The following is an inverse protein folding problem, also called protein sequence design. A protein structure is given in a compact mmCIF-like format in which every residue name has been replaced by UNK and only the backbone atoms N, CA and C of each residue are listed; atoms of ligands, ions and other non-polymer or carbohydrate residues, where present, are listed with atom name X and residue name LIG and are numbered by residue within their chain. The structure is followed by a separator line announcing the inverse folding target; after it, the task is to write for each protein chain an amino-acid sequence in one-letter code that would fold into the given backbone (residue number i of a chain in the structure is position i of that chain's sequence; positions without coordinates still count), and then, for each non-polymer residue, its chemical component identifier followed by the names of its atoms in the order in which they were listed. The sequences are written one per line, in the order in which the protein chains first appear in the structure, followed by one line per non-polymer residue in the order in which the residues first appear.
data_IF_217720622822
#
_entry.id   IF_217720622822
#
_cell.length_a   1.000
_cell.length_b   1.000
_cell.length_c   1.000
_cell.angle_alpha   90.00
_cell.angle_beta   90.00
_cell.angle_gamma   90.00
#
_symmetry.space_group_name_H-M   'P 1'
#
loop_
_entity.id
_entity.type
_entity.pdbx_description
1 polymer ?
#
# COMPACT_ATOMS: atom_id res chain seq x y z
N UNK A 1 -40.92 10.33 -17.05
CA UNK A 1 -39.77 9.97 -17.99
C UNK A 1 -38.37 10.13 -16.87
N UNK A 2 -38.44 9.14 -15.77
CA UNK A 2 -37.10 9.06 -15.57
C UNK A 2 -35.81 8.81 -16.60
N UNK A 3 -34.53 9.42 -16.14
CA UNK A 3 -33.63 8.64 -16.72
C UNK A 3 -32.64 8.28 -15.68
N UNK A 4 -32.41 7.15 -15.63
CA UNK A 4 -30.95 6.19 -15.43
C UNK A 4 -30.01 7.00 -14.76
N UNK A 5 -29.51 6.72 -13.41
CA UNK A 5 -28.71 7.12 -12.80
C UNK A 5 -26.90 6.71 -13.22
N UNK A 6 -26.17 7.80 -12.58
CA UNK A 6 -25.05 7.84 -13.03
C UNK A 6 -24.69 7.42 -11.68
N UNK A 7 -24.07 6.34 -11.61
CA UNK A 7 -23.19 5.70 -10.46
C UNK A 7 -21.46 6.35 -10.92
N UNK A 8 -20.67 7.50 -10.39
CA UNK A 8 -19.91 7.75 -9.86
C UNK A 8 -19.33 6.97 -9.42
N UNK A 9 -18.19 5.78 -10.31
CA UNK A 9 -17.36 5.04 -9.75
C UNK A 9 -16.40 6.18 -8.20
N UNK A 10 -16.10 5.40 -7.38
CA UNK A 10 -14.77 5.57 -6.44
C UNK A 10 -13.45 5.07 -7.22
N UNK A 11 -13.16 6.80 -7.49
CA UNK A 11 -11.55 6.52 -7.93
C UNK A 11 -10.75 6.18 -6.89
N UNK A 12 -10.20 5.53 -7.14
CA UNK A 12 -9.29 4.64 -5.71
C UNK A 12 -7.97 5.21 -5.43
N UNK A 13 -7.86 6.32 -4.33
CA UNK A 13 -6.64 6.85 -3.98
C UNK A 13 -5.56 6.43 -3.40
N UNK A 14 -4.14 6.33 -4.02
CA UNK A 14 -3.14 6.13 -3.60
C UNK A 14 -1.91 6.41 -2.99
N UNK A 15 -2.18 5.96 -1.88
CA UNK A 15 -0.77 6.52 -0.76
C UNK A 15 0.59 6.08 -0.82
N UNK A 16 0.33 4.51 -1.75
CA UNK A 16 1.48 4.03 -2.14
C UNK A 16 2.72 4.18 -3.27
N UNK A 17 2.28 5.61 -4.15
CA UNK A 17 2.94 6.45 -5.09
C UNK A 17 4.07 7.13 -3.97
N UNK A 18 3.53 7.81 -3.09
CA UNK A 18 4.45 9.05 -2.15
C UNK A 18 5.41 7.93 -1.62
N UNK A 19 5.15 6.82 -0.81
CA UNK A 19 6.22 6.14 0.03
C UNK A 19 7.33 5.74 -1.14
N UNK A 20 7.36 5.29 -2.08
CA UNK A 20 8.05 5.02 -3.16
C UNK A 20 8.98 6.48 -3.64
N UNK A 21 8.63 7.42 -3.87
CA UNK A 21 9.25 8.55 -4.43
C UNK A 21 9.73 8.60 -2.98
N UNK A 22 9.60 9.41 -1.97
CA UNK A 22 10.05 10.34 -0.70
C UNK A 22 10.83 9.44 0.17
N UNK A 23 10.56 8.34 0.24
CA UNK A 23 10.91 7.20 1.39
C UNK A 23 11.72 6.18 0.73
N UNK A 24 11.77 5.54 -0.09
CA UNK A 24 11.96 4.36 -1.19
C UNK A 24 12.60 4.99 -2.13
N UNK A 25 12.39 6.11 -2.86
CA UNK A 25 13.23 7.00 -3.52
C UNK A 25 13.59 6.29 -4.80
N UNK A 26 12.72 4.88 -5.09
CA UNK A 26 13.17 4.24 -6.67
C UNK A 26 12.34 4.64 -7.53
N UNK A 27 11.80 6.20 -7.61
CA UNK A 27 11.16 6.88 -9.11
C UNK A 27 11.32 8.32 -8.20
N UNK A 28 11.43 9.17 -9.73
CA UNK A 28 11.09 10.91 -9.29
C UNK A 28 10.07 10.94 -9.29
N UNK A 29 8.83 10.79 -9.52
CA UNK A 29 7.48 10.99 -9.32
C UNK A 29 6.65 9.81 -9.24
N UNK A 30 5.08 10.76 -8.43
CA UNK A 30 3.85 10.04 -8.37
C UNK A 30 2.98 10.37 -9.15
N UNK A 31 2.46 9.14 -9.97
CA UNK A 31 2.00 10.13 -11.25
C UNK A 31 0.29 10.13 -10.67
N UNK A 32 0.30 9.97 -9.53
CA UNK A 32 -1.03 10.84 -8.85
C UNK A 32 -0.75 10.81 -7.39
N UNK A 33 -1.35 12.33 -7.45
CA UNK A 33 -1.33 12.89 -5.73
C UNK A 33 -2.44 13.02 -5.29
N UNK A 34 -2.85 12.61 -4.38
CA UNK A 34 -3.76 12.40 -3.40
C UNK A 34 -3.51 12.42 -2.14
N UNK A 35 -4.47 13.76 -1.32
CA UNK A 35 -4.46 13.58 -0.01
C UNK A 35 -5.77 13.75 0.55
N UNK A 36 -6.13 13.92 1.44
CA UNK A 36 -7.74 14.06 2.59
C UNK A 36 -6.78 13.38 4.36
N UNK A 37 -7.64 14.52 4.95
CA UNK A 37 -8.80 15.66 4.79
C UNK A 37 -8.39 17.15 5.74
N UNK A 38 -8.37 18.09 5.54
CA UNK A 38 -8.61 19.04 6.52
C UNK A 38 -9.31 18.84 7.69
N UNK A 39 -9.28 19.85 9.20
CA UNK A 39 -9.19 19.43 10.44
C UNK A 39 -11.42 19.38 10.62
N UNK A 40 -11.58 20.24 10.11
CA UNK A 40 -12.86 20.76 10.09
C UNK A 40 -13.84 19.24 9.91
N UNK A 41 -13.53 18.42 9.60
CA UNK A 41 -14.14 17.26 9.01
C UNK A 41 -14.63 16.18 10.16
N UNK A 42 -14.05 16.59 11.27
CA UNK A 42 -13.90 15.25 12.50
C UNK A 42 -14.79 15.24 13.43
N UNK A 43 -15.67 16.15 12.94
CA UNK A 43 -17.41 15.63 13.25
C UNK A 43 -18.43 15.45 12.73
N UNK A 44 -17.57 14.90 11.70
CA UNK A 44 -18.96 14.07 10.35
C UNK A 44 -18.94 13.13 10.42
N UNK A 45 -20.57 12.27 11.08
CA UNK A 45 -20.55 11.06 11.40
C UNK A 45 -20.57 10.03 10.40
N UNK A 46 -20.58 10.56 8.74
CA UNK A 46 -20.31 9.82 7.98
C UNK A 46 -18.34 9.65 7.57
N UNK A 47 -18.07 10.28 7.27
CA UNK A 47 -16.27 10.75 7.48
C UNK A 47 -16.06 9.67 8.60
N UNK A 48 -16.28 9.97 10.31
CA UNK A 48 -16.38 8.82 11.40
C UNK A 48 -16.61 7.75 11.06
N UNK A 49 -17.50 7.33 10.19
CA UNK A 49 -18.19 5.83 10.09
C UNK A 49 -16.18 5.37 9.16
N UNK A 50 -15.88 5.60 8.32
CA UNK A 50 -15.32 5.79 7.46
C UNK A 50 -13.80 5.61 7.89
N UNK A 51 -13.67 6.53 9.02
CA UNK A 51 -11.97 6.81 9.94
C UNK A 51 -12.47 5.57 11.05
N UNK A 52 -13.65 5.14 11.67
CA UNK A 52 -13.79 4.22 12.65
C UNK A 52 -13.40 2.63 11.89
N UNK A 53 -14.23 2.34 10.59
CA UNK A 53 -13.93 1.34 10.32
C UNK A 53 -12.26 1.00 9.47
N UNK A 54 -11.78 2.67 9.37
CA UNK A 54 -10.08 2.41 9.53
C UNK A 54 -9.54 2.20 10.52
N UNK A 55 -10.24 3.31 11.43
CA UNK A 55 -9.79 2.76 13.35
C UNK A 55 -9.98 1.74 13.54
N UNK A 56 -11.03 0.59 13.43
CA UNK A 56 -11.46 -0.61 13.90
C UNK A 56 -10.45 -1.82 13.87
N UNK A 57 -9.08 -1.36 13.22
CA UNK A 57 -7.92 -1.89 12.78
C UNK A 57 -7.02 -1.08 13.86
N UNK A 58 -7.22 -0.76 15.24
CA UNK A 58 -6.62 -0.50 16.26
C UNK A 58 -4.39 -0.80 16.09
N UNK A 59 -4.42 -2.32 15.40
CA UNK A 59 -3.44 -3.05 15.51
C UNK A 59 -2.91 -1.95 14.45
N UNK A 60 -3.49 -1.58 12.67
CA UNK A 60 -2.36 -0.96 11.77
C UNK A 60 -1.87 0.62 12.25
N UNK A 61 -2.46 1.26 13.35
CA UNK A 61 -2.38 2.08 13.66
C UNK A 61 -1.01 2.24 14.84
N UNK A 62 -1.27 1.22 16.02
CA UNK A 62 -0.08 0.63 17.11
C UNK A 62 0.85 0.41 15.79
N UNK A 63 0.72 -0.65 15.00
CA UNK A 63 2.46 -1.00 13.89
C UNK A 63 2.62 -0.02 13.41
N UNK A 64 2.12 0.44 12.68
CA UNK A 64 2.98 2.42 12.18
C UNK A 64 3.62 3.00 13.06
N UNK A 65 3.07 3.08 14.34
CA UNK A 65 3.24 3.96 15.46
C UNK A 65 4.59 2.76 15.99
N UNK A 66 4.81 1.88 15.90
CA UNK A 66 6.26 1.33 16.25
C UNK A 66 6.82 0.92 15.24
N UNK A 67 6.75 1.12 13.79
CA UNK A 67 7.75 1.45 12.92
C UNK A 67 7.84 2.61 12.75
N UNK A 68 7.27 3.40 13.00
CA UNK A 68 7.34 5.08 13.44
C UNK A 68 7.58 5.84 12.14
N UNK A 69 7.41 5.07 11.26
CA UNK A 69 7.87 5.76 9.38
C UNK A 69 7.09 6.79 9.24
N UNK A 70 7.20 8.07 9.73
CA UNK A 70 7.45 8.96 9.04
C UNK A 70 6.65 9.82 7.97
N UNK A 71 5.59 9.35 6.73
CA UNK A 71 5.72 10.11 5.30
C UNK A 71 5.73 11.31 5.45
N UNK A 72 4.85 12.17 7.03
CA UNK A 72 4.66 13.24 6.70
C UNK A 72 4.25 14.09 7.80
N UNK A 73 5.06 14.82 8.48
CA UNK A 73 4.84 15.78 9.69
C UNK A 73 4.42 17.57 9.33
N UNK A 74 3.54 17.84 10.24
CA UNK A 74 3.66 18.68 10.35
C UNK A 74 3.32 19.28 11.24
N UNK A 75 3.26 20.62 12.01
CA UNK A 75 2.30 21.42 13.31
C UNK A 75 1.50 20.94 13.77
N UNK A 76 0.84 19.68 13.44
CA UNK A 76 -0.70 19.37 14.08
C UNK A 76 -0.71 17.88 13.38
N UNK A 77 -0.19 17.55 12.54
CA UNK A 77 -0.84 16.73 11.90
C UNK A 77 0.52 15.69 11.67
N UNK A 78 0.70 14.41 11.71
CA UNK A 78 1.32 13.57 11.29
C UNK A 78 0.96 11.95 10.57
N UNK A 79 1.70 11.60 9.14
CA UNK A 79 0.90 10.84 8.42
C UNK A 79 2.24 9.40 8.76
N UNK A 80 1.42 8.52 9.22
CA UNK A 80 2.60 7.40 9.71
C UNK A 80 1.76 6.15 8.03
N UNK A 81 3.25 5.44 8.35
CA UNK A 81 2.71 4.20 7.34
C UNK A 81 3.45 2.83 8.01
N UNK A 82 2.54 2.10 7.25
CA UNK A 82 2.99 0.48 7.78
C UNK A 82 3.41 -0.33 6.61
N UNK A 83 4.31 -0.94 6.58
CA UNK A 83 5.20 -1.40 5.31
C UNK A 83 4.80 -2.32 4.83
N UNK A 84 4.06 -3.75 5.72
CA UNK A 84 2.98 -4.10 5.35
C UNK A 84 2.19 -4.31 4.60
N UNK A 85 0.75 -3.39 5.73
CA UNK A 85 0.17 -2.64 4.41
C UNK A 85 0.12 -2.06 2.84
N UNK A 86 0.97 -1.23 3.09
CA UNK A 86 1.72 -0.87 1.95
C UNK A 86 2.15 -1.81 1.07
N UNK A 87 2.75 -3.16 0.87
CA UNK A 87 2.82 -4.15 0.65
C UNK A 87 1.86 -4.69 -0.11
N UNK A 88 0.92 -5.42 1.09
CA UNK A 88 -0.24 -5.94 0.90
C UNK A 88 -1.00 -5.09 -0.33
N UNK A 89 -0.93 -3.52 -0.29
CA UNK A 89 -1.74 -2.84 -1.71
C UNK A 89 -1.37 -2.49 -2.75
N UNK A 90 0.16 -2.89 -2.70
CA UNK A 90 0.72 -3.45 -4.11
C UNK A 90 0.56 -4.54 -4.92
N UNK A 91 0.54 -5.67 -3.68
CA UNK A 91 0.13 -7.10 -4.49
C UNK A 91 -0.85 -7.59 -4.98
N UNK A 92 -2.19 -6.88 -4.40
CA UNK A 92 -3.55 -6.96 -4.45
C UNK A 92 -3.74 -6.18 -6.05
N UNK A 93 -3.25 -5.31 -6.36
CA UNK A 93 -3.49 -4.35 -7.34
C UNK A 93 -2.44 -5.22 -8.24
N UNK A 94 -1.63 -5.74 -8.56
CA UNK A 94 -0.80 -6.14 -9.33
C UNK A 94 -1.28 -7.60 -9.42
N UNK A 95 -2.07 -8.75 -8.81
CA UNK A 95 -2.82 -9.64 -8.90
C UNK A 95 -4.39 -9.42 -9.14
N UNK A 96 -5.08 -8.72 -9.00
CA UNK A 96 -6.33 -8.38 -9.54
C UNK A 96 -6.19 -7.78 -10.64
N UNK A 97 -5.05 -7.12 -11.29
CA UNK A 97 -5.48 -6.65 -12.58
C UNK A 97 -5.91 -4.95 -12.21
N UNK A 98 -6.19 -4.19 -11.23
CA UNK A 98 -6.94 -3.41 -10.88
C UNK A 98 -6.47 -2.38 -11.76
N UNK A 99 -5.29 -2.09 -12.27
CA UNK A 99 -4.52 -1.09 -12.56
C UNK A 99 -3.84 -1.29 -13.63
N UNK A 100 -4.01 -2.11 -15.49
CA UNK A 100 -2.72 -2.72 -15.96
C UNK A 100 -1.96 -2.01 -16.61
N UNK A 101 -2.54 -0.54 -16.72
CA UNK A 101 -1.13 0.35 -17.53
C UNK A 101 -0.59 0.91 -16.36
N UNK A 102 -0.86 0.81 -14.82
CA UNK A 102 0.07 0.85 -13.92
C UNK A 102 0.80 -0.34 -13.45
N UNK A 103 0.44 -1.14 -13.74
CA UNK A 103 1.29 -2.43 -13.40
C UNK A 103 2.85 -3.06 -13.25
N UNK A 104 3.43 -2.34 -14.47
CA UNK A 104 4.82 -1.97 -13.61
C UNK A 104 5.58 -1.20 -13.14
N UNK A 105 4.74 -0.02 -12.72
CA UNK A 105 5.04 0.74 -11.57
C UNK A 105 4.71 0.03 -10.03
N UNK A 106 3.38 -0.65 -9.72
CA UNK A 106 2.87 -1.38 -8.56
C UNK A 106 3.84 -2.35 -8.39
N UNK A 107 4.89 -3.33 -9.59
CA UNK A 107 5.76 -4.02 -9.54
C UNK A 107 6.79 -3.70 -8.46
N UNK A 108 7.39 -2.40 -9.46
CA UNK A 108 8.61 -1.25 -8.96
C UNK A 108 8.33 -1.19 -7.74
N UNK A 109 6.90 -0.40 -7.19
CA UNK A 109 7.02 0.08 -5.57
C UNK A 109 6.86 -1.28 -4.96
N UNK A 110 6.48 -2.70 -5.09
CA UNK A 110 6.46 -3.68 -4.17
C UNK A 110 7.61 -4.34 -4.36
N UNK A 111 8.36 -4.80 -5.61
CA UNK A 111 10.15 -4.81 -5.14
C UNK A 111 10.79 -3.64 -4.14
N UNK A 112 10.68 -2.70 -4.19
CA UNK A 112 11.11 -1.73 -3.58
C UNK A 112 11.12 -1.92 -1.68
N UNK A 113 9.46 -2.38 -1.49
CA UNK A 113 9.00 -2.48 -0.43
C UNK A 113 9.50 -4.10 0.22
N UNK A 114 9.38 -4.95 -0.73
CA UNK A 114 10.07 -5.96 -0.42
C UNK A 114 11.92 -5.97 0.35
N UNK A 115 12.58 -5.41 -1.02
CA UNK A 115 13.97 -4.84 -0.06
C UNK A 115 14.10 -4.17 1.04
N UNK A 116 13.32 -3.07 1.58
CA UNK A 116 13.07 -2.97 2.79
C UNK A 116 12.69 -3.83 3.94
N UNK A 117 11.78 -4.14 4.05
CA UNK A 117 11.30 -5.05 4.81
C UNK A 117 12.13 -6.18 5.15
N UNK A 118 13.13 -7.19 4.12
CA UNK A 118 14.06 -7.85 3.78
C UNK A 118 15.68 -7.18 4.57
N UNK A 119 15.74 -5.92 4.52
CA UNK A 119 16.81 -5.18 5.26
C UNK A 119 16.60 -5.06 6.59
N UNK A 120 15.29 -4.92 6.79
CA UNK A 120 14.45 -4.26 8.22
C UNK A 120 15.01 -5.59 8.97
N UNK A 121 14.35 -6.90 8.41
CA UNK A 121 14.06 -8.52 9.08
C UNK A 121 15.38 -8.99 9.46
N UNK A 122 16.43 -8.42 8.47
CA UNK A 122 17.53 -8.72 8.76
C UNK A 122 17.87 -10.31 7.71
N UNK A 123 17.33 -10.52 6.86
CA UNK A 123 17.30 -11.69 6.54
C UNK A 123 15.92 -11.88 5.29
N UNK A 124 15.87 -13.18 4.64
CA UNK A 124 14.81 -13.44 3.66
C UNK A 124 13.17 -13.62 4.45
N UNK A 125 12.61 -13.06 3.20
CA UNK A 125 11.24 -12.69 3.98
C UNK A 125 10.54 -14.33 3.82
N UNK A 126 9.65 -14.53 4.76
CA UNK A 126 8.44 -15.62 4.96
C UNK A 126 7.55 -15.29 4.05
N UNK A 127 7.13 -16.29 2.49
CA UNK A 127 6.68 -15.64 1.29
C UNK A 127 5.48 -16.55 1.93
N UNK A 128 4.88 -16.85 2.33
CA UNK A 128 3.36 -17.17 2.65
C UNK A 128 2.87 -16.13 3.39
N UNK A 129 3.55 -15.65 4.69
CA UNK A 129 2.80 -14.33 5.32
C UNK A 129 2.76 -13.33 4.49
N UNK A 130 3.60 -12.98 3.61
CA UNK A 130 3.64 -11.88 2.86
C UNK A 130 2.24 -12.00 1.81
N UNK A 131 2.96 -13.36 1.38
CA UNK A 131 1.15 -13.39 0.37
C UNK A 131 -0.10 -13.32 1.24
N UNK A 132 -0.32 -13.46 2.16
CA UNK A 132 -1.59 -13.71 2.69
C UNK A 132 -1.74 -12.71 3.47
N UNK A 133 -0.78 -11.50 4.39
CA UNK A 133 -1.14 -9.92 4.35
C UNK A 133 -2.47 -10.06 4.17
N UNK A 134 -3.51 -9.92 5.42
CA UNK A 134 -4.55 -9.52 5.36
C UNK A 134 -4.89 -8.33 6.26
N UNK A 135 -4.04 -7.08 5.82
CA UNK A 135 -4.05 -6.14 6.83
C UNK A 135 -5.28 -5.24 6.62
N UNK A 136 -5.82 -4.55 6.04
CA UNK A 136 -6.66 -4.13 5.05
C UNK A 136 -7.44 -4.39 3.83
N UNK A 137 -7.27 -5.42 2.95
CA UNK A 137 -7.93 -6.19 1.46
C UNK A 137 -8.92 -6.63 1.48
N UNK A 138 -10.14 -6.29 0.53
CA UNK A 138 -11.17 -6.82 0.73
C UNK A 138 -11.03 -7.88 -0.75
N UNK A 139 -9.74 -8.01 -1.62
CA UNK A 139 -9.63 -8.50 -3.19
C UNK A 139 -8.91 -9.72 -2.78
N UNK A 140 -8.46 -10.50 -3.80
CA UNK A 140 -8.57 -11.63 -3.30
C UNK A 140 -6.96 -11.51 -3.43
N UNK A 141 -6.34 -12.60 -2.65
CA UNK A 141 -4.58 -13.39 -2.24
C UNK A 141 -4.01 -13.29 -3.40
N UNK A 142 -2.70 -12.38 -3.48
CA UNK A 142 -1.77 -13.14 -4.26
C UNK A 142 -1.98 -14.80 -4.69
N UNK A 143 -2.09 -15.43 -6.06
CA UNK A 143 -1.75 -16.69 -5.81
C UNK A 143 -0.31 -16.61 -5.68
N UNK A 144 0.16 -18.33 -6.02
CA UNK A 144 1.63 -18.39 -6.10
C UNK A 144 2.42 -18.11 -7.62
N UNK A 145 1.37 -18.14 -8.54
CA UNK A 145 2.24 -17.50 -9.91
C UNK A 145 2.29 -16.01 -9.47
N UNK A 146 1.48 -15.38 -9.87
CA UNK A 146 1.52 -13.83 -9.09
C UNK A 146 3.22 -13.70 -7.86
N UNK A 147 3.58 -14.54 -6.89
CA UNK A 147 4.13 -14.48 -6.02
C UNK A 147 5.67 -14.52 -6.87
N UNK A 148 5.40 -15.95 -7.70
CA UNK A 148 6.65 -16.05 -8.60
C UNK A 148 7.16 -14.95 -9.91
N UNK A 149 6.13 -14.83 -10.14
CA UNK A 149 6.93 -13.42 -11.09
C UNK A 149 7.38 -12.67 -10.26
N UNK A 150 6.90 -12.06 -9.27
CA UNK A 150 7.63 -10.96 -8.28
C UNK A 150 8.79 -11.50 -7.70
N UNK A 151 9.00 -12.33 -7.12
CA UNK A 151 10.03 -13.08 -6.97
C UNK A 151 11.61 -13.29 -8.05
N UNK A 152 10.88 -13.78 -9.38
CA UNK A 152 11.92 -13.62 -10.18
C UNK A 152 12.17 -12.36 -10.87
N UNK A 153 11.05 -11.35 -10.66
CA UNK A 153 11.73 -9.87 -10.99
C UNK A 153 12.26 -9.68 -9.84
N UNK A 154 12.17 -9.48 -8.67
CA UNK A 154 13.01 -9.20 -8.01
C UNK A 154 14.79 -9.61 -8.11
N UNK A 155 14.68 -11.06 -7.99
CA UNK A 155 16.29 -11.27 -8.43
C UNK A 155 16.62 -10.69 -9.83
N UNK A 156 15.92 -10.65 -10.89
CA UNK A 156 16.74 -9.89 -11.74
C UNK A 156 17.28 -8.45 -11.54
N UNK A 157 16.18 -7.72 -10.67
CA UNK A 157 16.54 -6.49 -10.39
C UNK A 157 17.44 -6.01 -9.24
N UNK A 158 17.58 -7.14 -8.30
CA UNK A 158 18.32 -6.59 -7.11
C UNK A 158 20.08 -7.56 -7.25
N UNK A 159 19.76 -8.98 -7.88
CA UNK A 159 20.79 -9.51 -7.89
C UNK A 159 20.46 -10.62 -6.40
N UNK A 160 19.97 -10.94 -5.57
CA UNK A 160 19.46 -11.27 -4.63
C UNK A 160 18.06 -12.14 -4.25
N UNK A 161 17.46 -12.82 -3.46
CA UNK A 161 16.49 -13.68 -3.25
C UNK A 161 15.47 -12.38 -2.02
N UNK A 162 14.55 -12.34 -2.24
CA UNK A 162 13.49 -11.50 -1.72
C UNK A 162 12.87 -12.69 -0.41
N UNK A 163 12.55 -14.19 -0.87
CA UNK A 163 11.74 -15.10 0.41
C UNK A 163 13.01 -16.30 0.18
N UNK A 164 12.83 -16.71 1.42
CA UNK A 164 12.87 -18.21 1.97
C UNK A 164 12.30 -19.57 1.35
#
# INVERSE_FOLDING_TARGET
MLREGNRLGAEDYNKGGYLAVNFLRNRESTQDLDYSLEPKWAHDNDVRGSLHRAMVRGTLFEEAEKQNLVLWEGSHLRVLVLLEWALEQKLRRIHNGMQSSKRGTDINDALALLRHLKMRNGGLLEREYIRTLDICSTEMVPDHGTMDEIAATYGKKYYEEAFA
#
